data_IF_439265182535
#
_entry.id   IF_439265182535
#
_cell.length_a   1.000
_cell.length_b   1.000
_cell.length_c   1.000
_cell.angle_alpha   90.00
_cell.angle_beta   90.00
_cell.angle_gamma   90.00
#
_symmetry.space_group_name_H-M   'P 1'
#
loop_
_entity.id
_entity.type
_entity.pdbx_description
1 polymer ?
#
# COMPACT_ATOMS: atom_id res chain seq x y z
N UNK A 1 3.56 15.26 27.51
CA UNK A 1 3.16 14.05 27.53
C UNK A 1 1.59 13.76 26.99
N UNK A 2 0.57 14.15 27.92
CA UNK A 2 -0.52 13.77 27.73
C UNK A 2 -0.87 14.16 26.21
N UNK A 3 -0.50 15.15 25.64
CA UNK A 3 -0.81 16.05 24.12
C UNK A 3 -0.56 14.83 23.14
N UNK A 4 0.35 14.23 23.33
CA UNK A 4 0.84 13.36 22.44
C UNK A 4 0.38 12.32 21.86
N UNK A 5 -0.28 11.43 23.08
CA UNK A 5 -1.03 10.25 22.89
C UNK A 5 -1.75 10.26 21.93
N UNK A 6 -3.28 11.36 22.30
CA UNK A 6 -4.19 11.23 21.40
C UNK A 6 -4.23 11.05 20.23
N UNK A 7 -2.87 12.36 19.56
CA UNK A 7 -2.34 12.37 17.98
C UNK A 7 -1.65 10.86 17.57
N UNK A 8 -1.10 10.14 18.59
CA UNK A 8 -0.79 8.51 18.25
C UNK A 8 -1.92 7.53 18.28
N UNK A 9 -2.76 7.86 18.99
CA UNK A 9 -3.58 6.83 18.66
C UNK A 9 -4.76 6.94 17.38
N UNK A 10 -4.73 8.48 17.39
CA UNK A 10 -5.29 8.75 16.12
C UNK A 10 -4.49 8.26 15.04
N UNK A 11 -3.14 8.19 14.68
CA UNK A 11 -2.79 7.83 13.79
C UNK A 11 -2.53 6.22 13.77
N UNK A 12 -2.55 5.53 15.02
CA UNK A 12 -2.65 4.27 14.89
C UNK A 12 -3.93 3.62 14.52
N UNK A 13 -5.17 4.58 14.36
CA UNK A 13 -6.32 4.13 14.43
C UNK A 13 -6.67 4.32 13.04
N UNK A 14 -6.20 5.57 12.21
CA UNK A 14 -6.03 5.74 10.86
C UNK A 14 -5.48 4.33 10.10
N UNK A 15 -4.00 3.83 10.46
CA UNK A 15 -3.48 2.65 9.60
C UNK A 15 -4.29 1.52 10.08
N UNK A 16 -5.06 1.18 11.46
CA UNK A 16 -5.36 0.13 11.21
C UNK A 16 -6.92 -0.11 10.65
N UNK A 17 -7.13 1.23 10.33
CA UNK A 17 -8.95 1.37 9.92
C UNK A 17 -8.60 0.88 8.07
N UNK A 18 -6.72 1.78 7.80
CA UNK A 18 -6.57 1.03 6.27
C UNK A 18 -6.05 -0.21 5.94
N UNK A 19 -5.63 -0.79 6.89
CA UNK A 19 -5.35 -2.19 6.57
C UNK A 19 -6.57 -3.12 6.60
N UNK A 20 -7.58 -2.54 7.42
CA UNK A 20 -8.93 -3.39 7.70
C UNK A 20 -9.86 -3.49 5.85
N UNK A 21 -9.20 -2.01 5.64
CA UNK A 21 -9.97 -1.86 4.47
C UNK A 21 -9.32 -2.59 3.07
N UNK A 22 -8.12 -2.98 3.22
CA UNK A 22 -7.00 -3.39 2.19
C UNK A 22 -6.70 -5.27 2.49
N UNK A 23 -7.20 -5.39 3.36
CA UNK A 23 -7.48 -7.00 3.38
C UNK A 23 -8.64 -7.78 3.42
N UNK A 24 -9.09 -8.00 2.09
CA UNK A 24 -10.45 -8.56 1.50
C UNK A 24 -10.61 -10.02 2.77
N UNK A 25 -11.52 -10.33 3.13
CA UNK A 25 -11.73 -11.31 3.66
C UNK A 25 -11.78 -11.47 5.40
N UNK A 26 -11.37 -10.20 6.10
CA UNK A 26 -11.20 -9.97 7.06
C UNK A 26 -10.26 -10.50 7.95
N UNK A 27 -9.61 -10.25 9.26
CA UNK A 27 -8.99 -11.07 10.05
C UNK A 27 -9.71 -11.18 11.67
N UNK A 28 -8.96 -12.00 12.42
CA UNK A 28 -9.73 -12.10 13.93
C UNK A 28 -8.62 -11.63 14.80
N UNK A 29 -6.85 -10.72 14.06
CA UNK A 29 -5.89 -10.80 15.21
C UNK A 29 -5.81 -9.48 15.32
N UNK A 30 -4.78 -8.56 15.84
CA UNK A 30 -4.61 -7.10 16.32
C UNK A 30 -3.24 -6.92 15.17
N UNK A 31 -3.08 -6.78 14.10
CA UNK A 31 -2.22 -6.83 13.19
C UNK A 31 -1.36 -5.92 13.50
N UNK A 32 -1.65 -4.40 14.34
CA UNK A 32 -1.24 -3.55 14.79
C UNK A 32 0.04 -4.08 15.76
N UNK A 33 -0.53 -4.93 16.25
CA UNK A 33 0.49 -5.38 18.00
C UNK A 33 1.61 -6.12 17.02
N UNK A 34 1.05 -6.72 16.18
CA UNK A 34 1.85 -8.05 15.39
C UNK A 34 2.68 -7.61 14.36
N UNK A 35 3.15 -6.26 14.11
CA UNK A 35 3.40 -5.66 13.08
C UNK A 35 5.17 -5.98 13.46
N UNK A 36 5.35 -5.58 11.76
CA UNK A 36 7.13 -5.99 12.54
C UNK A 36 7.82 -5.20 10.57
N UNK A 37 8.74 -5.41 10.47
CA UNK A 37 9.82 -4.55 10.21
C UNK A 37 10.23 -4.74 8.58
N UNK A 38 10.11 -4.40 7.78
CA UNK A 38 10.85 -5.55 6.25
C UNK A 38 11.71 -4.41 5.17
N UNK A 39 12.54 -4.87 5.29
CA UNK A 39 14.21 -3.49 4.09
C UNK A 39 13.15 -4.15 2.86
N UNK A 40 12.83 -2.83 2.02
CA UNK A 40 12.85 -2.54 0.61
C UNK A 40 14.17 -3.67 -0.45
N UNK A 41 13.53 -4.18 -1.59
CA UNK A 41 15.12 -4.20 -2.35
C UNK A 41 16.32 -4.22 -2.19
N UNK A 42 16.43 -2.87 -2.66
CA UNK A 42 17.90 -2.18 -2.39
C UNK A 42 18.38 -2.13 -0.62
N UNK A 43 17.61 -2.21 0.21
CA UNK A 43 18.20 -2.01 1.20
C UNK A 43 18.25 -0.74 1.83
N UNK A 44 17.66 0.39 1.07
CA UNK A 44 17.40 2.07 1.57
C UNK A 44 16.28 2.28 2.69
N UNK A 45 15.15 1.33 2.33
CA UNK A 45 13.91 1.72 3.17
C UNK A 45 13.99 0.75 4.42
N UNK A 46 12.95 1.35 5.14
CA UNK A 46 12.26 -0.09 5.86
C UNK A 46 10.65 0.32 5.71
N UNK A 47 9.97 -0.99 5.65
CA UNK A 47 8.86 -0.63 5.47
C UNK A 47 7.98 -1.66 6.83
N UNK A 48 6.71 -1.28 7.25
CA UNK A 48 5.84 -1.78 8.04
C UNK A 48 4.76 -2.71 7.89
N UNK A 49 5.08 -3.97 8.29
CA UNK A 49 4.18 -5.32 7.60
C UNK A 49 2.86 -5.42 8.72
N UNK A 50 2.27 -5.71 8.59
CA UNK A 50 0.78 -6.00 9.37
C UNK A 50 0.69 -7.42 9.11
N UNK A 51 0.38 -8.23 9.49
CA UNK A 51 0.16 -9.25 9.09
C UNK A 51 -1.59 -9.78 9.49
N UNK A 52 -2.17 -10.37 8.77
CA UNK A 52 -3.73 -10.53 9.36
C UNK A 52 -3.93 -12.22 9.35
N UNK A 53 -4.54 -12.57 10.54
CA UNK A 53 -5.00 -13.70 10.92
C UNK A 53 -6.01 -14.39 11.04
N UNK A 54 -6.49 -15.31 10.45
CA UNK A 54 -7.97 -16.05 10.32
C UNK A 54 -7.82 -17.51 11.16
N UNK A 55 -8.25 -17.30 12.63
CA UNK A 55 -7.94 -18.55 13.19
C UNK A 55 -6.18 -19.34 13.31
N UNK A 56 -5.85 -18.21 13.94
CA UNK A 56 -4.32 -18.55 14.33
C UNK A 56 -3.14 -18.27 12.27
N UNK A 57 -4.14 -18.62 11.88
CA UNK A 57 -2.97 -18.60 10.67
C UNK A 57 -3.15 -17.46 10.12
N UNK A 58 -1.96 -16.94 9.05
CA UNK A 58 -1.92 -16.08 8.31
C UNK A 58 -2.64 -16.05 6.84
N UNK A 59 -3.55 -15.25 6.98
CA UNK A 59 -4.65 -15.49 5.86
C UNK A 59 -4.42 -13.94 4.51
N UNK A 60 -3.72 -13.02 5.05
CA UNK A 60 -3.20 -12.25 4.43
C UNK A 60 -2.12 -11.36 4.99
N UNK A 61 -1.36 -10.19 4.54
CA UNK A 61 -0.72 -8.97 4.75
C UNK A 61 -1.08 -7.71 4.26
N UNK A 62 -0.51 -7.16 5.17
CA UNK A 62 -0.61 -5.17 4.68
C UNK A 62 0.35 -4.59 4.81
N UNK A 63 1.22 -3.63 3.59
CA UNK A 63 2.51 -3.43 4.28
C UNK A 63 2.05 -1.73 4.14
N UNK A 64 2.82 -0.92 4.96
CA UNK A 64 2.65 0.49 4.84
C UNK A 64 4.04 0.97 3.80
N UNK A 65 3.69 1.65 2.80
CA UNK A 65 4.85 1.96 2.10
C UNK A 65 5.09 3.47 1.95
N UNK A 66 5.90 3.96 1.07
CA UNK A 66 5.68 5.36 0.59
C UNK A 66 6.75 5.85 -0.59
N UNK A 67 6.36 6.78 -1.44
CA UNK A 67 6.96 7.37 -2.72
C UNK A 67 7.45 8.89 -2.12
N UNK A 68 8.64 8.93 -2.65
CA UNK A 68 8.42 10.36 -3.00
C UNK A 68 8.42 11.28 -4.41
N UNK A 69 7.68 10.28 -5.07
CA UNK A 69 7.60 10.35 -6.67
C UNK A 69 6.06 11.52 -7.05
N UNK A 70 5.16 11.56 -6.08
CA UNK A 70 4.01 12.39 -5.98
C UNK A 70 4.28 13.71 -6.88
N UNK A 71 3.35 14.38 -7.06
CA UNK A 71 3.17 15.55 -8.05
C UNK A 71 3.23 16.40 -6.38
N UNK A 72 2.79 16.74 -5.94
CA UNK A 72 3.13 16.90 -4.58
C UNK A 72 3.98 16.70 -3.18
N UNK A 73 5.21 15.56 -3.58
CA UNK A 73 6.19 15.14 -3.45
C UNK A 73 5.73 13.88 -2.03
N UNK A 74 6.01 13.39 -0.80
CA UNK A 74 5.75 12.11 -0.12
C UNK A 74 4.37 11.43 -0.06
N UNK A 75 4.12 10.63 -0.22
CA UNK A 75 3.19 10.06 -0.46
C UNK A 75 2.98 8.56 0.25
N UNK A 76 2.32 8.41 1.09
CA UNK A 76 2.41 6.87 1.95
C UNK A 76 1.16 6.45 1.72
N UNK A 77 0.85 5.35 1.44
CA UNK A 77 -0.09 4.19 1.34
C UNK A 77 0.04 2.83 2.04
N UNK A 78 -0.69 1.87 2.15
CA UNK A 78 -0.93 0.84 2.86
C UNK A 78 -1.65 -0.32 1.84
N UNK A 79 -1.08 -1.00 1.36
CA UNK A 79 -0.93 -2.00 0.49
C UNK A 79 -1.19 -3.24 0.79
N UNK A 80 -2.48 -4.30 0.05
CA UNK A 80 -2.99 -5.30 0.62
C UNK A 80 -2.39 -6.21 -0.09
N UNK A 81 -2.20 -7.63 0.78
CA UNK A 81 -1.65 -8.58 -0.24
C UNK A 81 -2.65 -9.99 0.01
N UNK A 82 -3.23 -10.60 -0.82
CA UNK A 82 -3.04 -12.10 -0.88
C UNK A 82 -2.00 -12.47 -0.79
N UNK A 83 -1.99 -13.84 -0.12
CA UNK A 83 -0.85 -15.01 0.03
C UNK A 83 0.05 -16.08 -0.89
N UNK A 84 -0.82 -15.31 -2.05
CA UNK A 84 -0.72 -15.88 -3.40
C UNK A 84 0.25 -15.03 -4.20
N UNK A 85 0.01 -13.69 -3.47
CA UNK A 85 1.33 -12.44 -3.78
C UNK A 85 0.29 -11.81 -4.99
N UNK A 86 -0.86 -12.03 -4.97
CA UNK A 86 -1.29 -10.89 -5.97
C UNK A 86 -2.09 -9.56 -4.62
N UNK A 87 -2.30 -8.21 -5.08
CA UNK A 87 -2.40 -7.12 -4.43
C UNK A 87 -3.94 -7.13 -4.57
N UNK A 88 -4.42 -7.08 -3.13
CA UNK A 88 -5.81 -7.03 -2.43
C UNK A 88 -6.29 -5.72 -2.86
N UNK A 89 -5.62 -4.83 -2.57
CA UNK A 89 -6.34 -3.19 -3.06
C UNK A 89 -5.05 -2.27 -2.26
N UNK A 90 -5.11 -1.41 -2.10
CA UNK A 90 -4.62 -0.56 -1.19
C UNK A 90 -5.42 1.02 -1.00
N UNK A 91 -4.68 2.21 0.46
CA UNK A 91 -5.51 3.04 0.92
C UNK A 91 -4.49 4.14 1.22
N UNK A 92 -4.69 4.86 0.70
CA UNK A 92 -3.59 6.01 0.45
C UNK A 92 -3.87 6.66 2.18
N UNK A 93 -2.47 7.03 2.93
CA UNK A 93 -3.25 7.30 4.17
C UNK A 93 -2.44 8.70 4.43
N UNK A 94 -1.25 9.04 3.26
CA UNK A 94 -1.14 10.84 3.45
C UNK A 94 -0.58 11.01 2.20
N UNK A 95 -0.93 12.01 1.63
CA UNK A 95 -0.23 12.57 0.26
C UNK A 95 -0.63 14.49 0.55
N UNK A 96 -0.13 15.18 -0.56
CA UNK A 96 0.08 16.39 -1.01
C UNK A 96 -0.57 16.44 -2.27
N UNK A 97 -0.99 15.91 -2.40
CA UNK A 97 -1.71 15.85 -3.97
C UNK A 97 -2.60 16.78 -3.92
N UNK A 98 -2.79 17.49 -5.38
CA UNK A 98 -3.57 18.75 -5.79
C UNK A 98 -4.86 17.91 -5.28
N UNK A 99 -5.90 18.56 -4.69
CA UNK A 99 -7.18 18.21 -4.88
C UNK A 99 -7.87 18.11 -5.79
N UNK A 100 -8.64 17.14 -6.06
CA UNK A 100 -9.49 17.45 -7.23
C UNK A 100 -8.97 16.95 -8.56
N UNK A 101 -7.89 16.66 -8.75
CA UNK A 101 -6.75 16.37 -10.18
C UNK A 101 -5.93 14.44 -9.19
N UNK A 102 -4.90 14.97 -8.21
CA UNK A 102 -3.80 14.09 -7.87
C UNK A 102 -4.90 13.34 -6.42
N UNK A 103 -6.02 13.44 -6.27
CA UNK A 103 -6.74 12.53 -4.86
C UNK A 103 -7.58 11.96 -5.54
N UNK A 104 -7.87 11.66 -7.26
CA UNK A 104 -8.29 10.82 -7.93
C UNK A 104 -7.77 9.33 -7.63
N UNK A 105 -6.73 9.62 -7.46
CA UNK A 105 -5.67 7.90 -7.21
C UNK A 105 -6.83 7.32 -5.88
N UNK A 106 -7.52 7.82 -5.26
CA UNK A 106 -8.46 7.51 -4.08
C UNK A 106 -9.52 6.93 -4.44
N UNK A 107 -9.64 7.01 -6.09
CA UNK A 107 -11.27 6.80 -6.30
C UNK A 107 -11.48 5.42 -7.04
N UNK A 108 -12.50 4.90 -6.38
CA UNK A 108 -12.89 3.44 -6.94
C UNK A 108 -12.54 3.11 -8.44
N UNK A 109 -12.56 3.99 -9.39
CA UNK A 109 -12.50 3.49 -10.93
C UNK A 109 -10.91 3.60 -10.78
N UNK A 110 -9.85 4.28 -10.86
CA UNK A 110 -8.50 3.67 -10.51
C UNK A 110 -8.10 2.82 -10.01
N UNK A 111 -8.54 2.66 -8.34
CA UNK A 111 -7.74 1.42 -7.90
C UNK A 111 -8.52 0.01 -7.83
N UNK A 112 -9.68 -0.10 -8.42
CA UNK A 112 -10.21 -1.29 -9.34
C UNK A 112 -8.82 -2.03 -10.17
N UNK A 113 -8.01 -1.08 -10.54
CA UNK A 113 -7.25 -2.08 -11.50
C UNK A 113 -6.17 -2.55 -10.68
N UNK A 114 -6.06 -1.95 -9.52
CA UNK A 114 -4.93 -2.82 -8.83
C UNK A 114 -5.33 -4.48 -8.09
N UNK A 115 -6.60 -4.34 -7.74
CA UNK A 115 -7.15 -5.71 -7.29
C UNK A 115 -7.41 -6.32 -7.80
N UNK A 116 -6.58 -7.65 -7.62
CA UNK A 116 -6.39 -9.00 -8.29
C UNK A 116 -5.02 -9.02 -9.18
N UNK A 117 -4.69 -7.71 -9.14
CA UNK A 117 -2.88 -7.75 -10.03
C UNK A 117 -1.68 -8.05 -9.21
N UNK A 118 -0.73 -8.89 -10.14
CA UNK A 118 0.44 -9.45 -9.65
C UNK A 118 1.06 -8.05 -10.17
N UNK A 119 2.01 -7.40 -9.53
CA UNK A 119 2.67 -6.24 -10.03
C UNK A 119 4.22 -7.12 -10.82
N UNK A 120 4.01 -7.43 -12.26
CA UNK A 120 5.48 -7.19 -12.84
C UNK A 120 5.63 -6.48 -13.52
N UNK A 121 7.13 -5.96 -13.67
CA UNK A 121 8.06 -4.84 -13.22
C UNK A 121 7.65 -4.25 -15.10
N UNK A 122 7.75 -5.01 -16.15
CA UNK A 122 7.42 -4.77 -17.00
C UNK A 122 6.34 -4.32 -17.69
N UNK A 123 4.84 -4.76 -17.14
CA UNK A 123 4.05 -4.47 -17.31
C UNK A 123 3.31 -3.36 -16.28
N UNK A 124 3.68 -3.60 -14.88
CA UNK A 124 3.24 -2.77 -14.25
C UNK A 124 3.93 -0.88 -14.15
N UNK A 125 3.06 -0.54 -15.33
CA UNK A 125 3.29 0.71 -15.28
C UNK A 125 1.87 0.90 -15.63
N UNK A 126 1.91 2.46 -16.07
CA UNK A 126 0.96 3.26 -16.63
C UNK A 126 1.15 3.26 -18.23
N UNK A 127 -0.22 2.91 -19.32
CA UNK A 127 -0.19 2.96 -20.45
C UNK A 127 0.74 3.41 -21.10
N UNK A 128 0.86 4.40 -20.51
CA UNK A 128 1.86 5.79 -21.73
C UNK A 128 3.47 5.36 -21.34
N UNK A 129 3.73 4.77 -20.62
CA UNK A 129 5.08 4.08 -20.47
C UNK A 129 5.14 2.75 -20.87
N UNK A 130 4.52 2.00 -21.56
CA UNK A 130 4.41 0.39 -21.84
C UNK A 130 3.32 -0.58 -20.98
N UNK A 131 2.90 0.04 -19.84
CA UNK A 131 2.07 -0.69 -19.44
C UNK A 131 0.74 -0.72 -19.30
N UNK A 132 0.08 -1.82 -18.63
CA UNK A 132 -1.08 -2.04 -18.49
C UNK A 132 -2.44 -0.88 -17.28
N UNK A 133 -1.67 -0.30 -17.12
CA UNK A 133 -2.18 0.89 -16.17
C UNK A 133 -3.00 1.90 -16.62
N UNK A 134 -3.89 1.94 -16.47
CA UNK A 134 -4.95 3.41 -17.22
C UNK A 134 -4.43 4.79 -15.79
N UNK A 135 -3.51 5.88 -16.58
CA UNK A 135 -3.82 6.55 -15.29
C UNK A 135 -4.68 7.61 -15.31
N UNK A 136 -4.93 8.15 -14.46
CA UNK A 136 -5.80 9.31 -13.92
C UNK A 136 -5.89 10.09 -15.04
N UNK A 137 -6.32 10.88 -15.46
CA UNK A 137 -6.69 11.96 -16.46
C UNK A 137 -5.87 13.19 -15.87
N UNK A 138 -5.18 13.81 -16.58
CA UNK A 138 -4.36 15.35 -16.08
C UNK A 138 -3.88 14.76 -14.28
N UNK A 139 -3.42 13.52 -13.79
CA UNK A 139 -2.71 13.12 -12.83
C UNK A 139 -1.69 12.47 -13.10
N UNK A 140 -0.94 11.74 -14.14
CA UNK A 140 -0.41 10.85 -14.70
C UNK A 140 0.68 11.14 -13.66
N UNK A 141 1.27 11.78 -12.74
CA UNK A 141 2.19 11.62 -11.88
C UNK A 141 1.75 11.18 -10.36
N UNK A 142 1.00 11.74 -10.31
CA UNK A 142 0.23 10.60 -8.96
C UNK A 142 0.18 8.90 -9.05
N UNK A 143 -0.49 9.17 -10.72
CA UNK A 143 -1.05 7.43 -11.28
C UNK A 143 0.79 6.42 -10.92
N UNK A 144 1.42 7.25 -11.54
CA UNK A 144 2.68 6.70 -11.14
C UNK A 144 3.95 6.43 -10.19
N UNK A 145 3.45 7.56 -9.00
CA UNK A 145 3.37 7.45 -7.03
C UNK A 145 2.81 6.25 -6.88
N UNK A 146 1.84 6.22 -7.27
CA UNK A 146 1.19 5.11 -6.81
C UNK A 146 1.81 3.93 -7.29
N UNK A 147 2.05 3.84 -8.39
CA UNK A 147 2.73 2.32 -9.03
C UNK A 147 3.68 2.02 -7.94
N UNK A 148 4.73 3.23 -8.46
CA UNK A 148 6.15 2.94 -7.71
C UNK A 148 6.02 2.40 -6.16
N UNK A 149 5.49 3.01 -5.77
CA UNK A 149 4.95 2.55 -3.79
C UNK A 149 4.31 1.04 -3.87
N UNK A 150 2.97 0.97 -4.32
CA UNK A 150 3.24 -0.50 -4.68
C UNK A 150 4.14 -1.55 -5.30
N UNK A 151 4.62 -1.21 -6.18
CA UNK A 151 6.14 -1.99 -6.78
C UNK A 151 7.18 -2.60 -5.41
N UNK A 152 7.84 -1.47 -4.53
CA UNK A 152 8.30 -1.27 -3.70
C UNK A 152 7.29 -2.06 -2.15
N UNK A 153 6.26 -2.14 -2.26
CA UNK A 153 5.76 -3.47 -1.41
C UNK A 153 5.24 -4.61 -1.45
N UNK A 154 5.43 -4.97 -2.88
CA UNK A 154 5.74 -6.05 -3.89
C UNK A 154 6.38 -6.67 -3.37
N UNK A 155 7.87 -6.16 -3.82
CA UNK A 155 9.00 -6.69 -3.72
C UNK A 155 9.46 -7.17 -2.74
N UNK A 156 9.35 -6.23 -1.43
CA UNK A 156 9.52 -6.18 0.00
C UNK A 156 8.55 -7.85 0.30
N UNK A 157 7.18 -7.85 0.40
CA UNK A 157 6.62 -9.15 0.47
C UNK A 157 7.19 -10.39 -0.50
N UNK A 158 8.01 -9.92 -1.87
CA UNK A 158 8.61 -11.07 -2.41
C UNK A 158 9.51 -11.25 -1.14
N UNK A 159 9.78 -11.10 -0.73
CA UNK A 159 11.20 -10.80 0.37
C UNK A 159 10.69 -11.76 1.17
N UNK A 160 9.62 -11.20 2.05
CA UNK A 160 8.80 -11.85 3.15
C UNK A 160 8.61 -13.14 2.93
N UNK A 161 7.64 -13.45 1.72
CA UNK A 161 7.35 -14.54 1.52
C UNK A 161 8.22 -15.89 1.08
N UNK A 162 9.19 -15.63 0.50
CA UNK A 162 10.39 -16.59 0.73
C UNK A 162 11.45 -16.67 1.39
N UNK A 163 11.24 -16.39 3.00
CA UNK A 163 11.52 -16.16 4.06
C UNK A 163 10.90 -16.95 4.87
N UNK A 164 9.73 -17.47 4.39
CA UNK A 164 8.58 -18.10 5.14
C UNK A 164 9.10 -19.64 4.74
#
# INVERSE_FOLDING_TARGET
AITREPIKKAGEAKELEAVAEVIYGGFDNDPFQEKTYINTADGKERLVLFPARRNGTISGVAIKTSTNKGFGGKMELIVGFFLDGTVSGYKVIHSNETPGLGTKISEPRFKEQFAGIRPKKHLFKVKQDGGEIDAVTAATISSRAVIDAIQKAYDAYNKFSTGI
#
